data_IF_774015739188
#
_entry.id   IF_774015739188
#
_cell.length_a   1.000
_cell.length_b   1.000
_cell.length_c   1.000
_cell.angle_alpha   90.00
_cell.angle_beta   90.00
_cell.angle_gamma   90.00
#
_symmetry.space_group_name_H-M   'P 1'
#
loop_
_entity.id
_entity.type
_entity.pdbx_description
1 polymer ?
#
# COMPACT_ATOMS: atom_id res chain seq x y z
N UNK A 1 4.51 -7.62 -7.04
CA UNK A 1 5.07 -8.66 -7.32
C UNK A 1 6.66 -9.12 -6.98
N UNK A 2 7.65 -8.34 -6.26
CA UNK A 2 8.78 -8.24 -5.97
C UNK A 2 8.62 -8.38 -4.18
N UNK A 3 7.94 -7.58 -3.60
CA UNK A 3 7.47 -7.88 -2.17
C UNK A 3 6.38 -8.91 -2.40
N UNK A 4 6.01 -9.75 -2.91
CA UNK A 4 5.27 -11.00 -3.06
C UNK A 4 6.36 -12.65 -2.78
N UNK A 5 7.05 -12.08 -3.94
CA UNK A 5 8.17 -13.36 -3.69
C UNK A 5 9.24 -12.98 -2.40
N UNK A 6 9.50 -12.12 -2.37
CA UNK A 6 10.13 -11.85 -0.59
C UNK A 6 9.82 -12.49 -0.04
N UNK A 7 8.12 -12.20 0.18
CA UNK A 7 7.72 -12.67 1.58
C UNK A 7 7.21 -14.37 2.03
N UNK A 8 6.81 -14.66 0.52
CA UNK A 8 7.05 -15.91 0.22
C UNK A 8 7.92 -16.37 0.26
N UNK A 9 9.17 -16.22 0.22
CA UNK A 9 10.45 -17.00 0.62
C UNK A 9 11.17 -16.83 1.90
N UNK A 10 10.93 -15.80 2.87
CA UNK A 10 10.87 -15.88 4.48
C UNK A 10 10.20 -17.04 5.09
N UNK A 11 11.13 -18.23 5.20
CA UNK A 11 10.76 -19.13 6.42
C UNK A 11 10.25 -18.58 8.04
N UNK A 12 9.71 -18.10 8.35
CA UNK A 12 8.57 -17.64 9.65
C UNK A 12 7.20 -17.73 9.17
N UNK A 13 6.64 -17.91 10.77
CA UNK A 13 4.98 -18.01 10.92
C UNK A 13 4.46 -16.90 11.14
N UNK A 14 5.75 -16.11 11.93
CA UNK A 14 6.01 -15.09 12.66
C UNK A 14 6.16 -13.48 11.44
N UNK A 15 4.98 -13.60 10.51
CA UNK A 15 5.27 -12.64 9.47
C UNK A 15 3.94 -11.60 9.01
N UNK A 16 3.60 -10.50 8.66
CA UNK A 16 2.93 -9.66 8.26
C UNK A 16 3.05 -8.95 7.28
N UNK A 17 1.97 -9.39 6.37
CA UNK A 17 2.19 -7.92 4.77
C UNK A 17 0.55 -6.96 5.12
N UNK A 18 0.97 -5.82 4.59
CA UNK A 18 -0.20 -5.20 5.14
C UNK A 18 0.32 -3.86 4.07
N UNK A 19 -1.11 -2.84 3.71
CA UNK A 19 -0.70 -1.45 3.28
C UNK A 19 -0.42 -1.17 4.75
N UNK A 20 0.47 0.09 4.41
CA UNK A 20 0.99 0.83 5.76
C UNK A 20 -0.38 1.93 6.37
N UNK A 21 -1.11 2.06 5.47
CA UNK A 21 -2.50 2.49 6.09
C UNK A 21 -3.07 1.90 6.65
N UNK A 22 -3.65 0.48 6.67
CA UNK A 22 -4.07 -0.30 7.45
C UNK A 22 -2.97 -0.66 8.51
N UNK A 23 -2.07 -0.51 8.50
CA UNK A 23 -1.30 -0.34 9.99
C UNK A 23 -0.99 0.36 10.64
N UNK A 24 -1.30 1.61 10.14
CA UNK A 24 -1.32 2.98 10.83
C UNK A 24 -2.72 2.87 11.76
N UNK A 25 -4.19 2.42 11.02
CA UNK A 25 -5.06 2.43 11.34
C UNK A 25 -4.83 1.56 12.94
N UNK A 26 -4.51 0.56 12.83
CA UNK A 26 -4.80 -0.55 13.17
C UNK A 26 -3.59 0.23 14.87
N UNK A 27 -2.72 0.58 14.84
CA UNK A 27 -1.51 1.00 15.78
C UNK A 27 -2.79 2.65 16.44
N UNK A 28 -3.20 3.02 15.83
CA UNK A 28 -4.17 4.11 16.10
C UNK A 28 -5.41 3.45 17.25
N UNK A 29 -6.08 2.51 16.74
CA UNK A 29 -7.12 1.88 17.57
C UNK A 29 -6.06 1.49 19.06
N UNK A 30 -4.99 0.68 18.98
CA UNK A 30 -5.13 -0.20 19.57
C UNK A 30 -4.07 1.22 21.16
N UNK A 31 -3.64 2.32 20.45
CA UNK A 31 -3.46 3.02 21.46
C UNK A 31 -4.49 3.86 22.14
N UNK A 32 -5.32 3.57 21.45
CA UNK A 32 -7.01 4.10 21.69
C UNK A 32 -7.19 3.75 22.91
N UNK A 33 -7.36 1.94 23.29
CA UNK A 33 -7.69 1.09 24.16
C UNK A 33 -6.48 1.21 24.97
N UNK A 34 -5.27 1.37 25.10
CA UNK A 34 -4.09 1.82 26.04
C UNK A 34 -4.40 3.07 26.65
N UNK A 35 -5.43 4.41 26.22
CA UNK A 35 -5.28 5.19 26.81
C UNK A 35 -5.20 5.29 28.17
N UNK A 36 -4.56 6.27 28.84
CA UNK A 36 -4.42 6.16 30.46
C UNK A 36 -3.34 5.28 31.06
N UNK A 37 -2.37 4.64 30.30
CA UNK A 37 -1.74 3.46 30.58
C UNK A 37 -0.16 4.82 30.68
N UNK A 38 0.87 4.02 30.72
CA UNK A 38 2.21 4.99 30.23
C UNK A 38 2.84 4.20 29.93
N UNK A 39 3.17 5.47 29.04
CA UNK A 39 3.79 4.81 27.45
C UNK A 39 3.32 3.93 27.12
N UNK A 40 1.92 4.32 26.46
CA UNK A 40 1.07 3.35 25.45
C UNK A 40 1.85 2.97 24.03
N UNK A 41 2.61 3.90 23.73
CA UNK A 41 3.50 3.61 22.29
C UNK A 41 4.68 2.40 22.47
N UNK A 42 5.02 2.28 23.83
CA UNK A 42 5.84 1.52 24.02
C UNK A 42 5.36 -0.02 24.20
N UNK A 43 4.22 0.03 24.69
CA UNK A 43 3.57 -1.46 24.76
C UNK A 43 3.10 -1.92 23.59
N UNK A 44 2.68 -0.88 22.74
CA UNK A 44 2.19 -1.56 21.62
C UNK A 44 3.47 -1.85 20.61
N UNK A 45 4.86 -1.51 20.58
CA UNK A 45 5.91 -1.69 20.11
C UNK A 45 6.34 -2.79 20.77
N UNK A 46 6.45 -3.34 21.72
CA UNK A 46 6.57 -4.48 22.55
C UNK A 46 5.48 -5.66 22.13
N UNK A 47 4.37 -5.56 21.96
CA UNK A 47 3.56 -6.44 21.31
C UNK A 47 3.74 -6.85 20.31
N UNK A 48 4.22 -5.75 19.26
CA UNK A 48 4.67 -6.21 18.05
C UNK A 48 6.10 -7.18 17.90
N UNK A 49 6.65 -6.83 18.53
CA UNK A 49 7.85 -7.53 18.87
C UNK A 49 7.83 -9.34 19.23
N UNK A 50 7.01 -9.27 20.11
CA UNK A 50 6.15 -10.52 20.60
C UNK A 50 5.48 -11.20 19.18
N UNK A 51 4.93 -10.52 18.91
CA UNK A 51 3.72 -11.14 17.52
C UNK A 51 4.27 -11.48 15.86
N UNK A 52 5.63 -10.42 15.97
CA UNK A 52 6.18 -10.30 14.44
C UNK A 52 7.64 -10.62 14.63
N UNK A 53 8.20 -11.58 13.98
CA UNK A 53 9.45 -11.26 13.16
C UNK A 53 10.20 -10.36 12.46
N UNK A 54 8.83 -10.13 11.18
CA UNK A 54 8.76 -9.80 10.44
C UNK A 54 7.81 -8.82 9.76
N UNK A 55 7.89 -6.99 9.47
CA UNK A 55 6.15 -6.76 9.03
C UNK A 55 7.07 -6.03 7.76
N UNK A 56 6.24 -6.51 6.62
CA UNK A 56 6.38 -5.71 5.05
C UNK A 56 4.79 -4.88 4.99
N UNK A 57 5.62 -3.84 4.90
CA UNK A 57 4.84 -2.49 4.56
C UNK A 57 4.52 -2.41 2.73
N UNK A 58 3.39 -2.38 2.25
CA UNK A 58 2.77 -2.03 1.07
C UNK A 58 2.87 -0.33 1.02
N UNK A 59 3.31 0.32 -0.11
CA UNK A 59 2.87 1.63 -0.58
C UNK A 59 3.27 2.45 1.04
N UNK A 60 4.28 2.50 1.23
CA UNK A 60 4.38 3.66 2.38
C UNK A 60 4.56 4.54 1.96
N UNK A 61 3.62 5.64 2.58
CA UNK A 61 3.58 6.82 2.45
C UNK A 61 2.59 7.76 3.68
N UNK A 62 3.04 8.70 3.77
CA UNK A 62 2.78 9.57 5.21
C UNK A 62 2.52 10.73 4.80
N UNK A 63 0.79 10.94 4.42
CA UNK A 63 0.13 12.05 4.50
C UNK A 63 -0.66 13.22 5.77
N UNK A 64 -0.96 12.46 6.59
CA UNK A 64 -1.64 12.79 7.74
C UNK A 64 -0.90 13.39 8.55
N UNK A 65 -0.61 14.29 9.63
CA UNK A 65 -0.22 14.80 10.50
C UNK A 65 -0.49 14.12 11.71
N UNK A 66 -1.24 13.33 12.10
CA UNK A 66 -1.82 12.16 13.30
C UNK A 66 -0.38 11.35 13.04
N UNK A 67 -0.43 10.31 11.73
CA UNK A 67 0.65 9.59 11.45
C UNK A 67 1.83 9.90 11.50
N UNK A 68 2.35 11.47 10.82
CA UNK A 68 3.81 11.91 10.65
C UNK A 68 3.94 12.16 12.36
N UNK A 69 3.25 12.50 13.10
CA UNK A 69 3.69 12.38 14.54
C UNK A 69 4.21 11.50 15.75
N UNK A 70 2.87 10.66 14.91
CA UNK A 70 3.33 9.02 16.09
C UNK A 70 4.53 8.68 14.94
N UNK A 71 4.67 8.28 14.10
CA UNK A 71 5.66 8.03 13.45
C UNK A 71 7.24 8.49 13.81
N UNK A 72 7.00 9.80 14.04
CA UNK A 72 8.42 10.50 14.39
C UNK A 72 8.54 9.99 15.87
N UNK A 73 7.95 9.37 16.46
CA UNK A 73 8.46 8.85 17.93
C UNK A 73 8.32 7.66 17.97
N UNK A 74 7.48 6.80 16.99
CA UNK A 74 7.60 5.12 17.08
C UNK A 74 8.79 4.71 15.94
N UNK A 75 8.64 5.08 14.65
CA UNK A 75 9.66 4.37 13.90
C UNK A 75 10.87 3.72 14.52
N UNK A 76 11.58 4.94 14.91
CA UNK A 76 13.02 4.72 15.87
C UNK A 76 13.14 3.86 16.60
N UNK A 77 12.21 3.34 18.16
CA UNK A 77 11.93 2.72 18.78
C UNK A 77 11.75 1.20 17.42
N UNK A 78 10.32 1.18 16.54
CA UNK A 78 10.58 -0.19 15.89
C UNK A 78 11.79 -0.50 15.35
N UNK A 79 12.30 0.88 14.59
CA UNK A 79 13.39 -0.15 13.37
C UNK A 79 14.69 -0.44 14.32
N UNK A 80 15.21 0.07 15.77
CA UNK A 80 15.87 -0.28 16.92
C UNK A 80 15.40 -1.72 17.41
N UNK A 81 14.44 -2.51 17.16
CA UNK A 81 13.56 -3.13 17.54
C UNK A 81 14.44 -4.76 17.08
N UNK A 82 14.11 -5.66 17.30
CA UNK A 82 14.21 -7.36 17.05
C UNK A 82 13.47 -7.40 15.26
N UNK A 83 12.29 -6.51 15.31
CA UNK A 83 11.38 -6.61 14.11
C UNK A 83 12.11 -6.36 12.90
N UNK A 84 12.24 -7.38 11.54
CA UNK A 84 12.36 -6.83 10.43
C UNK A 84 11.35 -6.34 9.63
N UNK A 85 11.74 -5.22 9.13
CA UNK A 85 11.06 -4.31 8.24
C UNK A 85 11.29 -4.33 7.27
N UNK A 86 10.42 -4.33 6.05
CA UNK A 86 10.40 -3.86 4.59
C UNK A 86 9.44 -3.29 3.96
N UNK A 87 9.70 -1.92 3.41
CA UNK A 87 8.83 -0.98 2.82
C UNK A 87 9.19 -1.15 1.19
N UNK A 88 7.90 -0.56 0.79
CA UNK A 88 7.96 -0.53 -0.88
C UNK A 88 7.20 1.06 -0.84
N UNK A 89 7.81 2.13 -1.43
CA UNK A 89 7.14 3.12 -1.40
C UNK A 89 7.67 3.74 -3.16
N UNK A 90 6.67 4.63 -3.49
CA UNK A 90 7.04 5.24 -5.10
C UNK A 90 7.62 6.37 -4.77
N UNK A 91 7.93 6.93 -3.27
CA UNK A 91 8.66 8.29 -3.14
C UNK A 91 10.57 7.76 -2.05
N UNK A 92 11.10 8.90 -2.23
CA UNK A 92 12.45 8.57 -1.37
C UNK A 92 11.89 8.75 -0.08
N UNK A 93 12.69 7.94 1.04
CA UNK A 93 12.90 8.68 2.26
C UNK A 93 12.96 9.95 2.39
N UNK A 94 14.45 10.89 1.89
CA UNK A 94 14.31 11.76 2.15
C UNK A 94 13.16 12.88 2.00
N UNK A 95 11.76 12.33 0.49
CA UNK A 95 11.03 12.97 0.42
C UNK A 95 9.68 12.65 0.82
N UNK A 96 9.51 12.11 1.72
CA UNK A 96 8.28 11.86 2.76
C UNK A 96 8.01 12.95 3.65
N UNK A 97 6.70 13.02 3.20
CA UNK A 97 5.67 14.20 3.89
C UNK A 97 6.35 15.91 3.56
N UNK A 98 7.04 15.45 2.12
CA UNK A 98 7.28 17.10 1.47
C UNK A 98 5.98 18.09 1.92
N UNK A 99 6.37 19.00 2.19
CA UNK A 99 5.36 20.25 2.56
C UNK A 99 4.24 20.14 3.91
N UNK A 100 3.95 19.17 4.19
CA UNK A 100 3.36 18.68 5.35
C UNK A 100 3.87 19.59 6.55
N UNK A 101 2.78 19.51 7.65
CA UNK A 101 2.61 20.57 8.84
C UNK A 101 3.41 20.18 10.00
N UNK A 102 4.17 20.52 10.19
CA UNK A 102 5.68 20.35 11.31
C UNK A 102 6.19 18.98 10.65
N UNK A 103 6.81 19.50 9.62
CA UNK A 103 7.26 17.95 9.04
C UNK A 103 8.60 18.04 9.72
N UNK A 104 9.59 19.20 10.55
CA UNK A 104 10.60 18.77 11.36
C UNK A 104 10.13 17.67 12.43
N UNK A 105 9.61 17.57 12.77
CA UNK A 105 8.88 16.20 13.91
C UNK A 105 9.09 14.76 13.36
N UNK A 106 8.73 15.23 11.88
CA UNK A 106 8.91 13.42 11.25
C UNK A 106 10.68 13.54 10.92
N UNK A 107 11.05 14.31 10.48
CA UNK A 107 13.08 14.39 10.55
C UNK A 107 13.57 13.19 11.08
N UNK A 108 12.74 12.96 12.07
CA UNK A 108 13.13 11.65 13.04
C UNK A 108 13.35 10.39 12.57
N UNK A 109 11.68 10.49 12.06
CA UNK A 109 11.49 8.95 11.17
C UNK A 109 12.18 8.68 10.17
N UNK A 110 13.25 9.99 9.35
CA UNK A 110 13.24 10.44 8.16
C UNK A 110 14.69 9.28 8.67
N UNK A 111 15.59 10.18 9.16
CA UNK A 111 17.01 9.82 9.76
C UNK A 111 16.62 8.22 10.78
N UNK A 112 15.72 7.43 11.04
CA UNK A 112 15.57 6.66 11.54
C UNK A 112 15.66 5.41 10.58
N UNK A 113 15.16 5.65 9.39
CA UNK A 113 14.63 5.07 8.02
C UNK A 113 16.30 4.75 7.90
N UNK A 114 16.86 5.95 7.03
CA UNK A 114 18.04 6.07 6.10
C UNK A 114 19.00 5.89 7.01
N UNK A 115 19.31 5.39 8.75
CA UNK A 115 20.04 4.77 9.52
C UNK A 115 20.10 3.42 9.63
N UNK A 116 18.71 3.17 9.69
CA UNK A 116 18.33 1.46 9.41
C UNK A 116 18.29 0.51 8.65
N UNK A 117 17.72 0.93 7.39
CA UNK A 117 17.60 0.65 5.99
C UNK A 117 18.40 0.41 5.35
N UNK A 118 18.57 0.03 4.17
CA UNK A 118 19.24 -0.08 3.12
C UNK A 118 18.03 0.60 2.01
N UNK A 119 18.04 1.50 1.49
CA UNK A 119 17.25 2.03 0.63
C UNK A 119 17.63 1.63 -0.72
N UNK A 120 16.73 0.71 -1.75
CA UNK A 120 17.54 0.26 -2.68
C UNK A 120 16.40 1.11 -3.59
N UNK A 121 16.61 1.79 -4.81
CA UNK A 121 15.69 2.39 -6.43
C UNK A 121 15.88 1.27 -7.49
N UNK A 122 14.63 0.81 -7.72
CA UNK A 122 14.15 0.24 -8.64
C UNK A 122 13.57 1.01 -9.92
N UNK A 123 14.70 1.40 -10.52
CA UNK A 123 14.33 1.92 -11.82
C UNK A 123 14.21 0.77 -12.96
N UNK A 124 12.97 1.26 -13.63
CA UNK A 124 12.59 0.69 -14.93
C UNK A 124 12.20 1.80 -16.12
N UNK A 125 12.77 1.64 -16.94
CA UNK A 125 12.81 2.28 -18.08
C UNK A 125 11.03 2.03 -18.58
N UNK A 126 10.44 1.00 -18.23
CA UNK A 126 9.58 0.01 -19.14
C UNK A 126 8.37 0.20 -18.09
N UNK A 127 7.11 0.51 -18.31
CA UNK A 127 6.47 -0.07 -17.11
C UNK A 127 5.60 -1.49 -17.79
N UNK A 128 5.53 -2.47 -17.59
CA UNK A 128 5.90 -3.60 -17.97
C UNK A 128 3.93 -3.92 -17.77
N UNK A 129 2.94 -3.24 -16.85
CA UNK A 129 1.57 -3.16 -16.63
C UNK A 129 0.81 -2.61 -17.92
N UNK A 130 1.85 -1.86 -18.92
CA UNK A 130 0.95 -1.20 -19.85
C UNK A 130 1.26 -2.15 -21.36
N UNK A 131 2.06 -3.06 -21.20
CA UNK A 131 2.86 -3.65 -22.67
C UNK A 131 1.89 -4.23 -23.22
N UNK A 132 0.80 -4.36 -22.97
CA UNK A 132 -0.63 -5.53 -23.58
C UNK A 132 -1.13 -4.21 -24.14
N UNK A 133 -1.83 -3.09 -22.95
CA UNK A 133 -2.30 -2.07 -23.14
C UNK A 133 -1.77 -0.90 -25.01
N UNK A 134 -0.62 -0.75 -25.02
CA UNK A 134 -0.04 -0.27 -25.56
C UNK A 134 0.07 -1.00 -26.87
N UNK A 135 0.17 -2.58 -27.13
CA UNK A 135 0.02 -3.16 -28.22
C UNK A 135 -1.29 -2.75 -28.72
N UNK A 136 -2.17 -2.92 -27.82
CA UNK A 136 -3.88 -2.66 -28.51
C UNK A 136 -4.14 -1.82 -28.86
N UNK A 137 -3.41 -0.40 -28.66
CA UNK A 137 -4.55 0.83 -28.28
C UNK A 137 -5.08 1.04 -27.32
N UNK A 138 -5.26 2.14 -26.62
CA UNK A 138 -5.55 2.54 -25.10
C UNK A 138 -7.21 3.85 -25.40
N UNK A 139 -7.11 3.79 -26.45
CA UNK A 139 -8.15 4.13 -27.15
C UNK A 139 -8.94 4.07 -28.11
N UNK A 140 -10.62 3.81 -27.88
CA UNK A 140 -11.04 3.41 -29.13
C UNK A 140 -12.28 4.19 -29.60
N UNK A 141 -12.00 5.15 -30.62
CA UNK A 141 -12.56 6.45 -30.71
C UNK A 141 -12.57 6.68 -32.46
N UNK A 142 -13.59 6.98 -33.22
CA UNK A 142 -15.18 6.89 -32.54
C UNK A 142 -15.40 5.30 -32.91
N UNK A 143 -16.57 5.10 -32.01
CA UNK A 143 -17.19 3.99 -31.38
C UNK A 143 -17.71 3.28 -32.53
N UNK A 144 -17.25 2.26 -32.93
CA UNK A 144 -18.14 1.56 -34.02
C UNK A 144 -17.81 -0.06 -33.39
N UNK A 145 -18.84 -0.87 -34.11
CA UNK A 145 -18.81 -1.93 -33.73
C UNK A 145 -17.55 -2.87 -34.31
N UNK A 146 -16.69 -2.98 -35.02
CA UNK A 146 -15.36 -3.27 -35.14
C UNK A 146 -14.76 -2.88 -33.69
N UNK A 147 -14.86 -1.97 -33.01
CA UNK A 147 -14.10 -1.57 -31.78
C UNK A 147 -14.25 -1.68 -30.65
N UNK A 148 -15.93 -2.38 -30.77
CA UNK A 148 -16.55 -2.71 -29.58
C UNK A 148 -15.98 -4.32 -29.27
N UNK A 149 -15.84 -5.03 -30.69
CA UNK A 149 -15.55 -6.14 -30.51
C UNK A 149 -13.71 -6.25 -30.14
N UNK A 150 -13.18 -5.77 -30.48
CA UNK A 150 -11.68 -5.45 -29.92
C UNK A 150 -11.54 -5.22 -28.56
N UNK A 151 -12.42 -4.11 -28.05
CA UNK A 151 -12.47 -3.83 -26.53
C UNK A 151 -12.28 -5.12 -25.76
N UNK A 152 -13.95 -5.78 -26.42
CA UNK A 152 -14.18 -7.17 -25.83
C UNK A 152 -13.50 -7.89 -25.27
N UNK A 153 -12.86 -8.49 -27.15
CA UNK A 153 -11.11 -9.42 -27.01
C UNK A 153 -10.34 -8.95 -25.94
N UNK A 154 -9.85 -7.32 -26.00
CA UNK A 154 -9.03 -7.16 -24.93
C UNK A 154 -9.42 -7.45 -23.47
N UNK A 155 -10.66 -6.95 -23.11
CA UNK A 155 -10.88 -6.90 -21.71
C UNK A 155 -11.31 -8.65 -21.36
N UNK A 156 -11.39 -9.21 -22.77
CA UNK A 156 -11.25 -11.21 -21.83
C UNK A 156 -10.13 -11.62 -21.81
N UNK A 157 -9.04 -10.88 -22.70
CA UNK A 157 -7.68 -11.12 -22.41
C UNK A 157 -7.15 -10.77 -21.28
N UNK A 158 -7.35 -9.66 -20.88
CA UNK A 158 -7.02 -9.07 -19.27
C UNK A 158 -7.61 -9.75 -18.29
N UNK A 159 -8.68 -10.13 -18.40
CA UNK A 159 -9.68 -10.93 -17.28
C UNK A 159 -9.79 -12.46 -17.23
N UNK A 160 -8.58 -12.86 -18.19
CA UNK A 160 -8.27 -14.15 -18.08
C UNK A 160 -9.61 -15.09 -18.33
N UNK A 161 -10.64 -14.56 -19.47
CA UNK A 161 -11.35 -15.16 -19.35
C UNK A 161 -12.32 -14.97 -18.45
N UNK A 162 -12.53 -14.95 -17.13
CA UNK A 162 -13.78 -14.85 -15.82
C UNK A 162 -14.82 -13.76 -16.77
N UNK A 163 -15.86 -14.06 -17.31
CA UNK A 163 -16.96 -13.11 -17.32
C UNK A 163 -17.54 -13.12 -15.99
N UNK A 164 -17.05 -11.27 -15.66
CA UNK A 164 -17.82 -10.79 -14.61
C UNK A 164 -18.93 -10.08 -14.46
N UNK A 165 -19.98 -10.64 -14.45
CA UNK A 165 -21.27 -10.21 -14.01
C UNK A 165 -20.59 -8.96 -13.00
N UNK A 166 -22.13 -7.96 -12.48
CA UNK A 166 -22.12 -7.20 -11.35
C UNK A 166 -21.94 -7.91 -10.55
N UNK A 167 -20.68 -7.32 -9.86
CA UNK A 167 -19.94 -8.22 -8.34
C UNK A 167 -20.26 -6.66 -7.33
N UNK A 168 -20.83 -7.27 -5.81
CA UNK A 168 -20.09 -6.47 -4.88
C UNK A 168 -19.65 -7.11 -4.09
N UNK A 169 -18.36 -5.79 -3.70
CA UNK A 169 -17.47 -6.20 -2.78
C UNK A 169 -17.27 -5.52 -1.69
N UNK A 170 -17.46 -5.89 -0.25
CA UNK A 170 -17.51 -5.69 0.86
C UNK A 170 -15.97 -4.94 0.86
N UNK A 171 -15.73 -3.55 1.47
CA UNK A 171 -14.85 -2.71 1.49
C UNK A 171 -15.15 -1.79 2.52
N UNK A 172 -14.24 -2.37 3.80
CA UNK A 172 -14.54 -1.30 5.02
C UNK A 172 -16.44 -1.68 5.99
N UNK A 173 -16.74 -2.33 5.77
CA UNK A 173 -18.24 -2.19 5.45
C UNK A 173 -19.04 -1.55 4.74
N UNK A 174 -18.64 -1.31 4.04
CA UNK A 174 -19.45 -0.24 2.84
C UNK A 174 -19.64 -1.62 1.54
N UNK A 175 -20.60 -1.79 0.98
CA UNK A 175 -21.06 -2.75 -0.03
C UNK A 175 -20.94 -1.93 -1.48
N UNK A 176 -19.81 -2.00 -1.84
CA UNK A 176 -19.06 -1.57 -3.13
C UNK A 176 -19.82 -2.59 -4.57
N UNK A 177 -20.53 -2.06 -5.21
CA UNK A 177 -21.34 -2.23 -6.65
C UNK A 177 -19.93 -2.26 -7.56
N UNK A 178 -19.68 -3.11 -8.25
CA UNK A 178 -18.72 -3.19 -9.23
C UNK A 178 -19.51 -3.54 -10.71
N UNK A 179 -19.66 -2.28 -11.02
CA UNK A 179 -20.52 -1.99 -12.55
C UNK A 179 -19.15 -2.66 -13.43
N UNK A 180 -20.16 -3.49 -14.46
CA UNK A 180 -19.13 -3.95 -15.54
C UNK A 180 -19.42 -2.41 -16.55
N UNK A 181 -18.66 -2.78 -17.79
CA UNK A 181 -18.54 -1.80 -19.15
C UNK A 181 -19.58 -1.09 -19.29
N UNK A 182 -20.97 -1.55 -18.93
CA UNK A 182 -22.51 -0.69 -19.58
C UNK A 182 -22.56 0.83 -18.40
N UNK A 183 -21.96 0.74 -17.60
CA UNK A 183 -22.18 1.94 -17.03
C UNK A 183 -21.73 3.12 -17.33
N UNK A 184 -21.44 3.15 -18.94
CA UNK A 184 -21.21 4.39 -19.42
C UNK A 184 -22.20 4.70 -20.38
N UNK A 185 -23.68 4.13 -20.22
CA UNK A 185 -24.67 4.24 -21.36
C UNK A 185 -25.89 5.10 -20.26
N UNK A 186 -25.52 5.31 -18.67
CA UNK A 186 -26.57 5.56 -18.09
C UNK A 186 -25.96 7.23 -17.46
N UNK A 187 -25.14 7.81 -18.81
CA UNK A 187 -25.09 9.34 -18.74
C UNK A 187 -25.24 10.01 -19.75
N UNK A 188 -25.99 9.47 -20.52
CA UNK A 188 -26.60 10.36 -21.44
C UNK A 188 -28.12 10.92 -21.95
#
# INVERSE_FOLDING_TARGET
MLMDLFFDSVRTEKKIRQHFHRFMQSIHARLAELSGKTDPLSLVVSELERDYDLICFDEFYVEDIGDAMLLGRSLEKLLASKVKMVFTSNIKPSDLYMGGLQRKSFMSAISAIENHCEVVCLESVTDYRLRELEKSGIYFSPIDSGKINSFNELFLQLSKGTNSGPDAIDILDRNCLLYTSDAADDQA
#
